data_IF_786653252412
#
_entry.id   IF_786653252412
#
_cell.length_a   1.000
_cell.length_b   1.000
_cell.length_c   1.000
_cell.angle_alpha   90.00
_cell.angle_beta   90.00
_cell.angle_gamma   90.00
#
_symmetry.space_group_name_H-M   'P 1'
#
loop_
_entity.id
_entity.type
_entity.pdbx_description
1 polymer ?
#
# COMPACT_ATOMS: atom_id res chain seq x y z
N UNK A 1 -13.29 5.95 7.32
CA UNK A 1 -12.26 6.04 6.64
C UNK A 1 -12.06 5.40 5.07
N UNK A 2 -13.43 5.50 4.47
CA UNK A 2 -13.10 4.99 3.54
C UNK A 2 -12.51 6.59 2.92
N UNK A 3 -13.13 7.53 3.22
CA UNK A 3 -13.07 8.63 2.58
C UNK A 3 -11.20 9.09 1.82
N UNK A 4 -10.56 8.76 3.33
CA UNK A 4 -9.14 8.72 3.14
C UNK A 4 -8.48 7.64 1.78
N UNK A 5 -9.16 7.11 1.40
CA UNK A 5 -8.71 5.90 0.50
C UNK A 5 -9.35 6.63 -0.84
N UNK A 6 -10.91 6.69 -1.25
CA UNK A 6 -11.02 7.49 -2.54
C UNK A 6 -10.32 8.94 -2.15
N UNK A 7 -10.46 9.85 -1.49
CA UNK A 7 -10.01 11.14 -1.88
C UNK A 7 -8.71 11.50 -1.85
N UNK A 8 -7.59 10.33 -2.18
CA UNK A 8 -6.05 10.79 -1.78
C UNK A 8 -5.71 11.45 -3.75
N UNK A 9 -6.46 11.12 -4.55
CA UNK A 9 -6.27 11.39 -6.02
C UNK A 9 -6.71 12.48 -5.79
N UNK A 10 -7.44 13.47 -4.89
CA UNK A 10 -8.03 15.13 -4.91
C UNK A 10 -6.80 16.08 -4.92
N UNK A 11 -6.67 17.30 -5.97
CA UNK A 11 -5.90 17.76 -5.39
C UNK A 11 -6.01 19.25 -4.49
N UNK A 12 -5.33 19.53 -3.68
CA UNK A 12 -5.60 20.09 -2.25
C UNK A 12 -5.07 21.45 -2.24
N UNK A 13 -5.18 22.52 -1.32
CA UNK A 13 -4.47 23.58 -1.36
C UNK A 13 -3.83 24.13 -0.26
N UNK A 14 -4.86 23.40 0.84
CA UNK A 14 -4.09 23.65 2.29
C UNK A 14 -3.62 22.52 2.88
N UNK A 15 -3.23 21.37 1.91
CA UNK A 15 -2.17 20.52 2.82
C UNK A 15 -3.41 19.05 2.00
N UNK A 16 -2.29 17.84 2.13
CA UNK A 16 -2.56 16.69 1.64
C UNK A 16 -3.70 15.83 2.26
N UNK A 17 -4.48 15.81 2.95
CA UNK A 17 -4.55 15.14 4.63
C UNK A 17 -6.57 15.63 4.80
N UNK A 18 -7.14 13.81 4.85
CA UNK A 18 -8.90 14.52 4.61
C UNK A 18 -8.77 13.20 5.87
N UNK A 19 -9.28 13.16 7.02
CA UNK A 19 -10.17 12.24 7.39
C UNK A 19 -11.67 12.61 7.84
N UNK A 20 -12.25 11.59 8.35
CA UNK A 20 -13.86 12.09 8.94
C UNK A 20 -14.93 12.12 7.36
N UNK A 21 -15.90 12.74 7.93
CA UNK A 21 -17.05 12.56 6.44
C UNK A 21 -16.79 14.19 6.13
N UNK A 22 -16.09 15.28 6.41
CA UNK A 22 -16.34 16.39 5.88
C UNK A 22 -15.52 16.88 5.22
N UNK A 23 -16.44 17.80 3.79
CA UNK A 23 -15.89 17.85 2.23
C UNK A 23 -15.03 19.20 3.02
N UNK A 24 -13.94 19.37 3.00
CA UNK A 24 -12.75 20.39 3.83
C UNK A 24 -13.21 21.71 2.47
N UNK A 25 -13.06 22.74 3.38
CA UNK A 25 -13.43 24.22 2.68
C UNK A 25 -12.81 24.61 1.58
N UNK A 26 -11.39 24.26 1.44
CA UNK A 26 -10.31 24.02 0.55
C UNK A 26 -10.46 22.90 -0.27
N UNK A 27 -10.91 21.83 -0.52
CA UNK A 27 -11.23 20.82 -1.61
C UNK A 27 -11.70 21.72 -3.11
N UNK A 28 -10.91 21.29 -4.09
CA UNK A 28 -10.16 21.94 -5.59
C UNK A 28 -10.83 20.31 -5.86
N UNK A 29 -12.10 20.56 -6.20
CA UNK A 29 -12.79 19.60 -6.96
C UNK A 29 -12.57 19.62 -8.44
N UNK A 30 -11.50 19.10 -8.76
CA UNK A 30 -10.97 19.55 -10.93
C UNK A 30 -10.99 18.06 -10.72
N UNK A 31 -12.65 18.02 -11.73
CA UNK A 31 -13.39 16.87 -11.91
C UNK A 31 -12.39 16.39 -13.39
N UNK A 32 -11.49 15.11 -13.09
CA UNK A 32 -11.09 14.59 -14.00
C UNK A 32 -9.64 13.56 -13.42
N UNK A 33 -8.82 12.99 -14.24
CA UNK A 33 -7.33 12.29 -13.73
C UNK A 33 -6.74 13.79 -13.85
N UNK A 34 -6.57 14.31 -12.69
CA UNK A 34 -5.57 15.09 -12.22
C UNK A 34 -4.61 14.43 -12.03
N UNK A 35 -2.91 14.61 -12.89
CA UNK A 35 -1.51 14.20 -12.33
C UNK A 35 -1.82 14.14 -10.59
N UNK A 36 -1.29 13.01 -9.87
CA UNK A 36 -1.88 12.81 -8.65
C UNK A 36 -0.27 13.50 -7.86
N UNK A 37 -0.66 14.32 -7.02
CA UNK A 37 0.11 14.98 -5.84
C UNK A 37 1.37 14.07 -5.83
N UNK A 38 2.59 14.90 -6.25
CA UNK A 38 4.45 14.32 -6.43
C UNK A 38 4.14 13.90 -4.83
N UNK A 39 3.81 13.86 -4.35
CA UNK A 39 3.96 12.85 -2.63
C UNK A 39 3.23 11.90 -2.63
N UNK A 40 2.20 11.40 -3.40
CA UNK A 40 1.37 10.31 -3.42
C UNK A 40 2.18 9.07 -4.71
N UNK A 41 1.93 8.09 -4.44
CA UNK A 41 2.52 6.96 -5.24
C UNK A 41 1.89 7.44 -6.09
N UNK A 42 0.52 7.14 -6.55
CA UNK A 42 -0.89 7.05 -7.64
C UNK A 42 -1.56 7.58 -7.49
N UNK A 43 -2.70 7.23 -7.98
CA UNK A 43 -4.04 7.53 -8.08
C UNK A 43 -5.18 7.02 -6.93
N UNK A 44 -5.01 5.77 -6.75
CA UNK A 44 -6.15 4.88 -6.31
C UNK A 44 -4.79 4.24 -4.98
N UNK A 45 -5.31 4.53 -3.75
CA UNK A 45 -5.16 3.76 -2.80
C UNK A 45 -6.25 2.92 -2.35
N UNK A 46 -6.34 1.59 -2.00
CA UNK A 46 -7.31 0.96 -1.77
C UNK A 46 -6.53 -0.17 -0.40
N UNK A 47 -5.89 0.31 0.09
CA UNK A 47 -5.40 0.03 1.28
C UNK A 47 -6.46 0.24 2.09
N UNK A 48 -6.99 -0.14 3.12
CA UNK A 48 -8.03 0.07 4.27
C UNK A 48 -8.11 -0.15 5.22
N UNK A 49 -7.93 0.41 6.64
CA UNK A 49 -8.12 -0.21 7.85
C UNK A 49 -8.96 -1.52 8.12
N UNK A 50 -9.05 -2.30 8.89
CA UNK A 50 -10.38 -3.09 9.16
C UNK A 50 -10.70 -2.41 10.29
N UNK A 51 -12.47 -3.22 10.49
CA UNK A 51 -13.46 -2.25 10.90
C UNK A 51 -12.68 -1.89 12.92
N UNK A 52 -12.49 -3.16 12.88
CA UNK A 52 -11.69 -2.79 14.98
C UNK A 52 -10.52 -1.73 14.70
N UNK A 53 -10.08 -1.41 13.80
CA UNK A 53 -8.27 -0.19 13.55
C UNK A 53 -7.67 -1.05 13.69
N UNK A 54 -7.69 -2.69 14.12
CA UNK A 54 -6.09 -3.48 14.42
C UNK A 54 -5.33 -3.58 13.14
N UNK A 55 -5.72 -3.77 11.94
CA UNK A 55 -4.81 -4.24 11.18
C UNK A 55 -5.23 -3.39 9.60
N UNK A 56 -4.80 -3.24 8.36
CA UNK A 56 -5.12 -3.00 7.24
C UNK A 56 -5.13 -3.74 6.11
N UNK A 57 -6.35 -4.03 5.33
CA UNK A 57 -6.32 -4.85 4.50
C UNK A 57 -6.91 -4.30 3.17
N UNK A 58 -6.69 -5.12 2.10
CA UNK A 58 -7.17 -4.61 0.80
C UNK A 58 -8.72 -4.35 1.19
N UNK A 59 -9.14 -3.74 0.02
CA UNK A 59 -10.90 -3.01 0.37
C UNK A 59 -11.91 -3.73 -0.68
N UNK A 60 -11.11 -4.68 -1.25
CA UNK A 60 -11.71 -5.51 -2.12
C UNK A 60 -12.39 -5.26 -3.41
N UNK A 61 -12.02 -4.08 -3.97
CA UNK A 61 -12.27 -3.44 -5.15
C UNK A 61 -11.35 -3.60 -6.53
N UNK A 62 -11.50 -3.10 -7.55
CA UNK A 62 -9.92 -3.60 -8.21
C UNK A 62 -8.84 -3.59 -7.77
N UNK A 63 -7.66 -4.32 -8.43
CA UNK A 63 -6.46 -5.21 -7.92
C UNK A 63 -6.05 -3.86 -8.42
N UNK A 64 -4.65 -3.08 -8.03
CA UNK A 64 -4.67 -1.78 -7.94
C UNK A 64 -3.02 -1.73 -8.43
N UNK A 65 -2.67 -0.61 -8.81
CA UNK A 65 -1.23 -0.19 -9.35
C UNK A 65 -0.36 0.40 -7.88
N UNK A 66 0.74 -0.02 -7.70
CA UNK A 66 1.65 0.48 -7.08
C UNK A 66 1.51 0.45 -5.12
N UNK A 67 0.69 -1.37 -5.25
CA UNK A 67 -0.07 -1.17 -3.87
C UNK A 67 1.49 -1.63 -2.89
N UNK A 68 2.10 -2.16 -3.24
CA UNK A 68 3.69 -1.94 -2.42
C UNK A 68 4.17 -0.70 -1.82
N UNK A 69 4.16 0.56 -3.20
CA UNK A 69 4.72 1.80 -2.21
C UNK A 69 3.58 2.38 -1.89
N UNK A 70 1.94 2.22 -2.07
CA UNK A 70 1.04 2.52 -1.08
C UNK A 70 1.15 2.08 0.18
N UNK A 71 1.56 0.88 0.43
CA UNK A 71 1.64 0.55 2.02
C UNK A 71 2.90 0.95 2.73
N UNK A 72 3.99 1.16 1.58
CA UNK A 72 5.17 1.88 2.37
C UNK A 72 4.76 3.19 2.77
N UNK A 73 3.94 4.22 1.69
CA UNK A 73 3.56 5.26 2.16
C UNK A 73 2.97 5.75 3.40
N UNK A 74 2.07 4.61 3.42
CA UNK A 74 0.99 4.36 4.82
C UNK A 74 1.65 4.29 5.87
N UNK A 75 2.68 3.81 6.41
CA UNK A 75 3.78 3.66 6.95
C UNK A 75 4.90 4.69 7.54
N UNK A 76 5.15 5.25 6.34
CA UNK A 76 5.85 6.12 6.28
C UNK A 76 5.36 7.30 6.77
N UNK A 77 4.15 7.41 6.06
CA UNK A 77 3.43 8.91 6.49
C UNK A 77 2.60 8.80 7.80
N UNK A 78 2.40 8.07 8.05
CA UNK A 78 0.68 7.93 9.35
C UNK A 78 1.13 6.99 10.13
N UNK A 79 1.91 5.54 10.00
CA UNK A 79 1.45 4.43 10.65
C UNK A 79 2.62 4.45 11.97
N UNK A 80 4.04 4.46 11.51
CA UNK A 80 5.48 4.03 12.33
C UNK A 80 5.67 5.16 13.49
N UNK A 81 6.61 4.80 13.91
CA UNK A 81 7.40 6.11 14.92
C UNK A 81 8.24 6.93 14.12
N UNK A 82 7.92 8.00 13.94
CA UNK A 82 8.06 9.36 13.85
C UNK A 82 7.55 9.45 12.03
N UNK A 83 6.55 8.84 12.20
CA UNK A 83 5.78 9.04 10.89
C UNK A 83 5.89 10.63 10.06
N UNK A 84 5.45 10.93 8.88
CA UNK A 84 5.59 12.14 8.86
C UNK A 84 4.76 13.22 9.27
N UNK A 85 3.56 12.68 9.41
CA UNK A 85 2.05 13.24 10.21
C UNK A 85 2.88 13.66 11.51
N UNK A 86 3.20 13.09 12.36
CA UNK A 86 3.44 13.06 13.16
C UNK A 86 4.47 13.96 13.47
N UNK A 87 6.06 14.14 12.73
CA UNK A 87 6.40 15.62 13.04
C UNK A 87 5.67 16.59 12.60
N UNK A 88 5.24 16.92 11.24
CA UNK A 88 4.43 17.93 10.93
C UNK A 88 3.40 18.27 12.30
N UNK A 89 2.76 17.82 13.03
CA UNK A 89 2.05 18.29 13.79
C UNK A 89 2.69 18.75 15.00
N UNK A 90 4.41 18.27 15.32
CA UNK A 90 4.90 19.34 16.32
C UNK A 90 5.54 20.49 15.39
N UNK A 91 5.90 20.65 14.21
CA UNK A 91 6.54 21.67 13.45
C UNK A 91 4.98 21.96 12.70
N UNK A 92 3.77 22.78 12.41
CA UNK A 92 3.29 22.74 11.57
C UNK A 92 3.40 23.62 10.62
N UNK A 93 3.29 23.28 9.25
CA UNK A 93 3.17 23.77 8.21
C UNK A 93 1.80 25.09 8.29
N UNK A 94 2.09 26.21 7.98
CA UNK A 94 1.52 27.43 8.75
C UNK A 94 0.02 27.39 7.40
N UNK A 95 0.12 26.90 6.43
CA UNK A 95 -1.07 27.32 5.94
C UNK A 95 -1.40 26.13 5.40
N UNK A 96 -1.30 24.59 6.04
CA UNK A 96 -2.06 23.59 6.08
C UNK A 96 -3.33 23.17 7.08
N UNK A 97 -4.02 22.71 6.91
CA UNK A 97 -4.78 21.85 7.69
C UNK A 97 -5.04 20.75 7.54
N UNK A 98 -4.83 20.58 9.22
CA UNK A 98 -4.66 19.12 9.65
C UNK A 98 -5.92 18.74 10.61
N UNK A 99 -6.47 17.13 9.87
CA UNK A 99 -8.14 16.68 11.08
C UNK A 99 -7.65 16.86 12.04
N UNK A 100 -8.65 17.22 13.04
CA UNK A 100 -8.74 16.76 14.33
C UNK A 100 -8.64 15.26 14.52
N UNK A 101 -9.06 14.34 13.70
CA UNK A 101 -9.10 12.83 14.39
C UNK A 101 -7.22 12.97 14.52
N UNK A 102 -6.67 13.14 13.63
CA UNK A 102 -4.82 12.97 14.50
C UNK A 102 -4.82 13.21 15.71
N UNK A 103 -5.53 14.13 16.72
CA UNK A 103 -4.69 14.36 17.68
C UNK A 103 -5.17 13.10 18.37
N UNK A 104 -6.04 12.00 18.19
CA UNK A 104 -5.92 10.84 18.79
C UNK A 104 -4.99 9.46 18.26
N UNK A 105 -4.51 9.85 17.28
CA UNK A 105 -3.80 9.27 16.30
C UNK A 105 -2.35 9.26 17.05
N UNK A 106 -1.68 7.47 17.50
CA UNK A 106 -0.65 7.11 18.49
C UNK A 106 0.65 7.60 17.72
N UNK A 107 0.03 7.62 16.41
CA UNK A 107 1.77 7.14 15.67
C UNK A 107 2.76 6.53 15.68
N UNK A 108 2.86 5.41 16.45
CA UNK A 108 3.63 4.49 17.11
C UNK A 108 3.23 3.11 16.71
N UNK A 109 3.07 2.75 15.59
CA UNK A 109 2.28 0.99 14.87
C UNK A 109 3.61 0.74 14.50
N UNK A 110 3.54 -0.78 14.60
CA UNK A 110 4.40 -1.77 14.59
C UNK A 110 3.18 -2.44 13.21
N UNK A 111 3.55 -2.24 11.98
CA UNK A 111 3.38 -3.02 10.78
C UNK A 111 4.21 -3.92 10.88
N UNK A 112 3.23 -5.51 10.42
CA UNK A 112 3.53 -6.68 10.39
C UNK A 112 2.73 -7.68 9.25
N UNK A 113 2.77 -8.53 8.46
CA UNK A 113 2.03 -8.92 7.92
C UNK A 113 2.10 -9.27 6.15
N UNK A 114 1.29 -10.26 5.81
CA UNK A 114 1.47 -10.39 4.50
C UNK A 114 0.41 -10.47 3.47
N UNK A 115 0.45 -9.93 2.75
CA UNK A 115 -0.57 -9.97 1.36
C UNK A 115 -0.01 -10.63 0.21
N UNK A 116 -1.05 -11.84 -0.57
CA UNK A 116 -0.75 -12.17 -1.65
C UNK A 116 -1.72 -11.65 -2.73
N UNK A 117 -0.80 -11.63 -3.83
CA UNK A 117 -2.64 -11.36 -4.86
C UNK A 117 -1.67 -11.85 -6.16
N UNK A 118 -3.12 -12.06 -7.08
CA UNK A 118 -2.97 -12.93 -7.98
C UNK A 118 -4.10 -12.10 -9.42
N UNK A 119 -3.50 -11.70 -10.08
CA UNK A 119 -4.58 -11.08 -11.44
C UNK A 119 -4.88 -12.07 -12.46
N UNK A 120 -5.50 -11.77 -13.80
CA UNK A 120 -5.58 -12.65 -14.93
C UNK A 120 -4.40 -13.21 -15.36
N UNK A 121 -3.33 -12.25 -15.42
CA UNK A 121 -2.21 -12.81 -16.15
C UNK A 121 -1.25 -13.79 -14.88
N UNK A 122 -0.64 -14.73 -15.28
CA UNK A 122 0.94 -14.96 -13.90
C UNK A 122 1.40 -14.51 -13.58
N UNK A 123 2.03 -13.80 -14.64
CA UNK A 123 2.99 -12.52 -14.40
C UNK A 123 2.47 -11.47 -13.63
N UNK A 124 1.12 -10.98 -13.44
CA UNK A 124 0.58 -10.25 -12.21
C UNK A 124 0.32 -11.09 -10.65
N UNK A 125 1.40 -12.08 -10.54
CA UNK A 125 1.33 -12.63 -9.28
C UNK A 125 2.47 -11.67 -8.10
N UNK A 126 2.14 -11.45 -6.89
CA UNK A 126 2.65 -10.90 -6.06
C UNK A 126 2.62 -10.91 -4.52
N UNK A 127 3.24 -10.68 -3.86
CA UNK A 127 3.73 -11.18 -2.62
C UNK A 127 4.04 -9.75 -1.87
N UNK A 128 2.94 -8.81 -0.73
CA UNK A 128 3.89 -7.94 -0.11
C UNK A 128 4.13 -8.56 1.05
N UNK A 129 5.02 -8.15 1.67
CA UNK A 129 5.53 -8.95 3.19
C UNK A 129 6.30 -7.33 3.82
N UNK A 130 5.21 -7.44 4.89
CA UNK A 130 5.98 -6.27 5.81
C UNK A 130 6.30 -6.88 6.93
N UNK A 131 7.51 -6.57 7.35
CA UNK A 131 8.32 -7.05 8.69
C UNK A 131 8.74 -5.44 9.20
N UNK A 132 8.66 -5.12 10.33
CA UNK A 132 8.94 -4.62 11.60
C UNK A 132 8.66 -2.97 10.76
N UNK A 133 7.83 -2.60 9.70
CA UNK A 133 7.33 -1.30 9.15
C UNK A 133 8.17 -1.73 7.26
N UNK A 134 8.57 -2.38 7.11
CA UNK A 134 9.62 -2.65 6.03
C UNK A 134 9.13 -3.49 5.20
N UNK A 135 8.70 -2.54 4.13
CA UNK A 135 7.90 -3.63 2.59
C UNK A 135 8.49 -4.18 1.88
N UNK A 136 7.90 -5.10 1.98
CA UNK A 136 8.78 -6.07 0.68
C UNK A 136 8.21 -6.81 -0.46
N UNK A 137 8.55 -6.68 -1.12
CA UNK A 137 7.44 -6.63 -2.32
C UNK A 137 8.15 -7.92 -3.40
N UNK A 138 7.54 -9.04 -3.26
CA UNK A 138 8.46 -10.64 -4.06
C UNK A 138 7.28 -10.78 -5.10
N UNK A 139 7.72 -10.53 -6.98
CA UNK A 139 7.53 -11.06 -7.72
C UNK A 139 8.16 -12.03 -8.48
N UNK A 140 7.10 -12.93 -9.14
CA UNK A 140 7.74 -13.90 -9.92
C UNK A 140 8.44 -13.74 -11.50
N UNK A 141 9.75 -13.66 -11.20
CA UNK A 141 10.77 -13.46 -12.19
C UNK A 141 10.54 -14.45 -13.57
N UNK A 142 9.55 -15.66 -13.51
CA UNK A 142 10.45 -16.59 -14.46
C UNK A 142 8.45 -17.51 -14.44
N UNK A 143 8.04 -17.70 -15.71
CA UNK A 143 6.86 -18.50 -15.67
C UNK A 143 7.24 -20.03 -15.53
N UNK A 144 6.54 -20.54 -14.96
CA UNK A 144 6.49 -22.02 -15.66
C UNK A 144 6.05 -22.49 -16.88
N UNK A 145 6.74 -23.03 -17.75
CA UNK A 145 6.34 -23.32 -18.85
C UNK A 145 4.70 -24.20 -19.21
N UNK A 146 4.35 -23.69 -19.87
CA UNK A 146 2.31 -24.32 -20.70
C UNK A 146 2.76 -25.95 -19.38
N UNK A 147 3.99 -26.42 -19.73
CA UNK A 147 3.74 -28.04 -19.58
C UNK A 147 4.03 -28.80 -18.14
N UNK A 148 3.97 -27.28 -17.46
CA UNK A 148 4.38 -27.56 -16.04
C UNK A 148 3.29 -27.62 -15.00
N UNK A 149 2.10 -26.62 -15.69
CA UNK A 149 0.95 -26.35 -15.00
C UNK A 149 -0.47 -27.22 -15.86
N UNK A 150 -0.89 -27.85 -15.13
CA UNK A 150 -1.97 -28.69 -15.77
C UNK A 150 -3.48 -27.85 -15.89
N UNK A 151 -3.70 -27.54 -17.36
CA UNK A 151 -4.94 -26.72 -17.45
C UNK A 151 -6.26 -26.81 -16.82
N UNK A 152 -6.44 -28.20 -16.14
CA UNK A 152 -7.42 -28.56 -15.71
C UNK A 152 -7.97 -27.40 -14.23
N UNK A 153 -7.35 -26.77 -13.33
CA UNK A 153 -7.75 -26.55 -12.15
C UNK A 153 -7.06 -25.14 -11.93
N UNK A 154 -8.24 -24.31 -12.85
CA UNK A 154 -8.00 -22.70 -13.14
C UNK A 154 -8.71 -22.29 -12.51
N UNK A 155 -9.23 -22.38 -10.42
CA UNK A 155 -9.10 -22.34 -9.61
C UNK A 155 -9.08 -23.08 -8.41
N UNK A 156 -8.63 -21.76 -7.63
CA UNK A 156 -7.71 -22.11 -6.08
C UNK A 156 -6.10 -22.89 -6.48
N UNK A 157 -5.14 -22.13 -5.82
CA UNK A 157 -4.11 -22.97 -5.27
C UNK A 157 -4.40 -23.62 -4.04
N UNK A 158 -4.04 -24.40 -4.06
CA UNK A 158 -3.93 -25.16 -2.71
C UNK A 158 -2.72 -25.40 -1.80
N UNK A 159 -2.48 -25.63 -0.40
CA UNK A 159 -1.26 -25.29 0.72
C UNK A 159 -0.49 -25.53 0.47
N UNK A 160 -0.36 -26.64 -1.11
CA UNK A 160 1.14 -27.35 -1.52
C UNK A 160 1.75 -26.72 -2.44
N UNK A 161 0.93 -25.46 -3.39
CA UNK A 161 1.35 -24.64 -4.36
C UNK A 161 2.19 -23.87 -4.06
N UNK A 162 1.66 -23.08 -2.58
CA UNK A 162 1.58 -21.73 -2.05
C UNK A 162 3.07 -22.23 -1.28
N UNK A 163 3.42 -23.58 -0.68
CA UNK A 163 4.72 -23.96 -0.23
C UNK A 163 5.56 -23.92 -1.30
N UNK A 164 5.23 -24.28 -2.61
CA UNK A 164 6.12 -24.22 -3.58
C UNK A 164 6.27 -22.78 -4.27
N UNK A 165 5.55 -22.42 -4.06
CA UNK A 165 5.81 -20.66 -4.32
C UNK A 165 6.90 -20.41 -3.69
N UNK A 166 6.82 -20.49 -1.89
CA UNK A 166 7.62 -19.93 -1.00
C UNK A 166 9.12 -20.67 -1.03
N UNK A 167 9.06 -22.19 -1.59
CA UNK A 167 10.64 -22.41 -1.85
C UNK A 167 11.45 -22.10 -2.94
N UNK A 168 10.54 -21.37 -3.93
CA UNK A 168 10.95 -21.33 -5.69
C UNK A 168 11.23 -19.19 -5.36
N UNK A 169 11.48 -18.40 -3.88
CA UNK A 169 11.92 -17.55 -3.68
C UNK A 169 13.18 -17.06 -3.52
N UNK A 170 14.25 -18.74 -4.40
CA UNK A 170 15.05 -18.08 -4.69
C UNK A 170 15.59 -17.37 -6.27
N UNK A 171 14.41 -17.24 -6.78
CA UNK A 171 14.00 -16.82 -8.52
C UNK A 171 12.87 -15.74 -8.62
N UNK A 172 12.96 -15.39 -7.24
CA UNK A 172 11.68 -13.55 -7.65
C UNK A 172 13.22 -12.84 -6.72
N UNK A 173 12.50 -11.75 -7.53
CA UNK A 173 13.18 -10.47 -7.31
C UNK A 173 12.35 -9.76 -6.10
N UNK A 174 13.26 -9.52 -4.99
CA UNK A 174 12.72 -8.84 -3.85
C UNK A 174 12.87 -7.10 -3.72
N UNK A 175 12.10 -6.27 -3.57
CA UNK A 175 12.36 -5.23 -3.96
C UNK A 175 12.15 -4.39 -2.18
N UNK A 176 12.65 -3.62 -2.17
CA UNK A 176 12.50 -2.74 -0.52
C UNK A 176 12.15 -1.35 -1.05
N UNK A 177 10.81 -1.63 -0.14
CA UNK A 177 10.39 -0.20 -0.40
C UNK A 177 10.95 1.40 0.27
N UNK A 178 11.44 1.97 0.06
CA UNK A 178 11.90 2.90 0.89
C UNK A 178 11.98 4.75 0.39
N UNK A 179 11.46 5.40 1.00
CA UNK A 179 11.11 6.71 0.39
C UNK A 179 10.02 6.84 -1.02
N UNK A 180 9.54 6.15 -1.19
CA UNK A 180 8.66 5.96 -2.31
C UNK A 180 9.86 5.79 -3.53
N UNK A 181 10.58 4.98 -3.72
CA UNK A 181 11.69 3.89 -4.78
C UNK A 181 11.69 2.58 -4.28
N UNK A 182 11.89 1.90 -5.07
CA UNK A 182 11.50 0.24 -5.25
C UNK A 182 13.53 0.15 -5.40
N UNK A 183 14.39 -0.66 -4.05
CA UNK A 183 15.45 -0.74 -4.23
C UNK A 183 15.45 -2.66 -4.27
N UNK A 184 16.07 -3.10 -5.37
CA UNK A 184 16.75 -4.74 -5.57
C UNK A 184 17.52 -4.97 -4.48
N UNK A 185 16.68 -6.41 -3.78
CA UNK A 185 17.43 -6.75 -2.55
C UNK A 185 17.69 -8.31 -2.69
N UNK A 186 18.98 -8.96 -2.52
CA UNK A 186 18.53 -10.53 -2.17
C UNK A 186 17.25 -11.16 -1.69
N UNK A 187 16.71 -11.61 -2.15
CA UNK A 187 15.28 -12.85 -1.59
C UNK A 187 16.40 -13.21 -0.27
N UNK A 188 16.94 -13.58 0.26
CA UNK A 188 17.55 -14.18 1.61
C UNK A 188 17.75 -13.12 2.35
N UNK A 189 17.31 -11.84 2.50
CA UNK A 189 18.03 -10.78 3.50
C UNK A 189 16.41 -10.35 4.21
#
# INVERSE_FOLDING_TARGET
MEQFSSTRHDHRVKGPYLVGEDTPPDLVVTGGRVTPHPGLPGYWCKWAPTEDGSAIQWNEEEKFYEADMWMAYLIDTFLKPGATVARQLADPVAEWIYPADFAQFTFDHVVNGVIEAEGEEPEDRWRIEVRDNIVHIVQQTVQPSYDEISPAELGDWGDGEWERFVALTRHNITFLVHGGQRQEVDPAC
#
